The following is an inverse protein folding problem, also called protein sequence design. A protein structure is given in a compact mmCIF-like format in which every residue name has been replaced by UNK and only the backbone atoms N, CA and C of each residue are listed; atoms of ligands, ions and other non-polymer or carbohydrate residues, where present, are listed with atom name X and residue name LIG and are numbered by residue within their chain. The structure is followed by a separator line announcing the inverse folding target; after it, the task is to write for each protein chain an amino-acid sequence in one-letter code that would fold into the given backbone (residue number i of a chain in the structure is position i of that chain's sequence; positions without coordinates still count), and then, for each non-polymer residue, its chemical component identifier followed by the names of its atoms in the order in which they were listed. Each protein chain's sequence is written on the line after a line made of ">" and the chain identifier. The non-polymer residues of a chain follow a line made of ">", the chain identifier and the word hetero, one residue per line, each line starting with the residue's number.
data_IF_180643059549
#
_entry.id   IF_180643059549
#
_cell.length_a   1.000
_cell.length_b   1.000
_cell.length_c   1.000
_cell.angle_alpha   90.00
_cell.angle_beta   90.00
_cell.angle_gamma   90.00
#
_symmetry.space_group_name_H-M   'P 1'
#
loop_
_entity.id
_entity.type
_entity.pdbx_description
1 polymer ?
#
# COMPACT_ATOMS: atom_id res chain seq x y z
N UNK A 1 -16.94 0.65 -2.84
CA UNK A 1 -15.48 0.16 -3.03
C UNK A 1 -14.76 1.29 -3.32
N UNK A 2 -13.70 1.73 -2.34
CA UNK A 2 -12.65 2.97 -2.63
C UNK A 2 -11.67 2.67 -4.05
N UNK A 3 -11.60 3.31 -4.94
CA UNK A 3 -10.31 3.48 -6.30
C UNK A 3 -8.90 3.84 -5.62
N UNK A 4 -7.99 2.77 -5.91
CA UNK A 4 -6.69 3.05 -5.20
C UNK A 4 -5.90 2.75 -7.22
N UNK A 5 -5.10 4.12 -6.96
CA UNK A 5 -3.99 3.93 -8.34
C UNK A 5 -2.63 3.65 -7.78
N UNK A 6 -2.52 2.21 -8.52
CA UNK A 6 -0.91 1.94 -7.88
C UNK A 6 -0.14 2.47 -9.13
N UNK A 7 1.29 3.10 -8.94
CA UNK A 7 2.28 3.13 -9.75
C UNK A 7 3.01 2.28 -9.57
N UNK A 8 3.32 1.31 -10.09
CA UNK A 8 4.59 0.16 -10.01
C UNK A 8 5.78 0.87 -10.21
N UNK A 9 6.77 0.46 -10.08
CA UNK A 9 8.06 0.52 -10.01
C UNK A 9 9.14 0.66 -11.47
N UNK A 10 8.24 0.25 -12.89
CA UNK A 10 8.32 0.12 -13.90
C UNK A 10 7.96 1.43 -14.34
N UNK A 11 6.40 2.29 -13.72
CA UNK A 11 5.94 3.73 -13.73
C UNK A 11 4.54 3.35 -14.45
N UNK A 12 4.11 2.05 -14.37
CA UNK A 12 2.79 1.39 -15.49
C UNK A 12 1.89 1.61 -13.82
N UNK A 13 1.12 2.35 -14.37
CA UNK A 13 -0.18 2.49 -14.02
C UNK A 13 -1.51 2.06 -13.76
N UNK A 14 -1.94 1.28 -12.63
CA UNK A 14 -3.03 0.52 -12.64
C UNK A 14 -3.71 1.15 -11.68
N UNK A 15 -5.00 0.61 -12.08
CA UNK A 15 -6.71 0.96 -10.90
C UNK A 15 -6.92 0.55 -10.46
N UNK A 16 -7.57 -0.03 -9.39
CA UNK A 16 -7.76 -1.15 -8.23
C UNK A 16 -9.00 -0.78 -7.41
N UNK A 17 -10.03 -1.58 -7.34
CA UNK A 17 -11.45 -1.52 -5.94
C UNK A 17 -10.91 -2.29 -5.22
N UNK A 18 -11.02 -1.35 -3.92
CA UNK A 18 -10.35 -1.99 -2.90
C UNK A 18 -11.45 -2.27 -1.88
N UNK A 19 -11.43 -2.97 -0.90
CA UNK A 19 -12.46 -3.02 -0.10
C UNK A 19 -12.41 -2.50 0.93
N UNK A 20 -13.26 -1.37 2.04
CA UNK A 20 -13.45 -0.56 2.93
C UNK A 20 -12.71 -1.51 4.18
N UNK A 21 -11.74 -1.11 4.84
CA UNK A 21 -11.39 -2.18 5.83
C UNK A 21 -10.24 -2.89 5.84
N UNK A 22 -9.67 -3.21 4.93
CA UNK A 22 -8.58 -3.83 4.30
C UNK A 22 -7.37 -2.60 4.39
N UNK A 23 -6.03 -2.70 4.81
CA UNK A 23 -4.94 -2.06 4.57
C UNK A 23 -4.65 -2.29 3.05
N UNK A 24 -3.97 -0.78 2.55
CA UNK A 24 -3.16 -0.51 1.09
C UNK A 24 -2.63 -1.74 0.63
N UNK A 25 -1.99 -2.54 1.48
CA UNK A 25 -0.73 -3.58 1.27
C UNK A 25 -1.77 -4.96 0.62
N UNK A 26 -2.80 -5.30 1.61
CA UNK A 26 -3.69 -6.19 1.61
C UNK A 26 -4.40 -6.15 -0.12
N UNK A 27 -4.54 -5.03 -0.21
CA UNK A 27 -5.56 -4.57 -1.39
C UNK A 27 -4.87 -4.45 -2.61
N UNK A 28 -3.38 -3.93 -2.62
CA UNK A 28 -2.27 -4.41 -3.66
C UNK A 28 -1.94 -6.12 -3.72
N UNK A 29 -1.50 -6.93 -3.03
CA UNK A 29 -1.46 -8.02 -3.00
C UNK A 29 -3.11 -8.67 -3.57
N UNK A 30 -3.84 -8.72 -3.19
CA UNK A 30 -5.18 -9.55 -3.35
C UNK A 30 -5.71 -9.17 -5.05
N UNK A 31 -4.85 -7.67 -5.46
CA UNK A 31 -5.17 -7.01 -6.77
C UNK A 31 -4.21 -7.72 -7.45
N UNK A 32 -3.10 -8.60 -7.39
CA UNK A 32 -2.06 -9.63 -7.80
C UNK A 32 -1.07 -8.59 -8.19
N UNK A 33 -0.64 -7.73 -7.84
CA UNK A 33 1.15 -6.96 -7.26
C UNK A 33 1.83 -7.94 -6.47
N UNK A 34 2.60 -8.84 -7.29
CA UNK A 34 3.70 -9.70 -6.99
C UNK A 34 4.96 -9.02 -6.66
N UNK A 35 4.82 -7.68 -6.77
CA UNK A 35 6.63 -7.07 -7.04
C UNK A 35 6.50 -6.33 -5.11
N UNK A 36 5.02 -6.98 -4.37
CA UNK A 36 4.97 -6.32 -2.71
C UNK A 36 5.23 -7.66 -2.12
N UNK A 37 5.81 -7.59 -1.52
CA UNK A 37 6.21 -8.86 -0.83
C UNK A 37 5.63 -9.11 0.45
N UNK A 38 5.61 -8.47 1.57
CA UNK A 38 4.73 -8.11 2.51
C UNK A 38 5.40 -9.40 3.45
N UNK A 39 6.65 -9.17 3.51
CA UNK A 39 7.55 -10.51 4.47
C UNK A 39 7.00 -11.14 5.70
N UNK A 40 6.45 -10.20 6.62
CA UNK A 40 6.13 -10.32 7.89
C UNK A 40 4.41 -10.49 7.84
N UNK A 41 3.62 -10.41 6.38
CA UNK A 41 2.21 -10.26 6.44
C UNK A 41 1.39 -8.91 7.05
N UNK A 42 1.97 -8.11 7.28
CA UNK A 42 1.47 -6.92 7.84
C UNK A 42 1.43 -6.76 9.00
N UNK A 43 2.11 -7.28 9.92
CA UNK A 43 2.51 -7.30 11.06
C UNK A 43 3.59 -6.25 11.92
N UNK A 44 3.89 -5.20 10.73
CA UNK A 44 5.22 -4.60 11.28
C UNK A 44 6.45 -4.79 12.03
N UNK A 45 6.86 -5.76 11.34
CA UNK A 45 7.92 -6.09 11.46
C UNK A 45 8.85 -6.59 10.21
N UNK A 46 8.54 -5.98 9.05
CA UNK A 46 9.38 -5.58 8.02
C UNK A 46 9.31 -3.96 7.29
N UNK A 47 10.07 -4.15 5.98
CA UNK A 47 10.09 -2.79 5.35
C UNK A 47 9.81 -2.75 4.24
N UNK A 48 8.85 -4.01 3.91
CA UNK A 48 9.20 -5.19 2.34
C UNK A 48 7.25 -4.74 1.78
N UNK A 49 7.01 -3.99 2.09
CA UNK A 49 5.39 -3.41 1.78
C UNK A 49 5.44 -1.41 1.92
N UNK A 50 6.79 -1.48 2.02
CA UNK A 50 6.79 0.15 2.46
C UNK A 50 6.20 0.57 0.04
N UNK A 51 5.57 2.01 0.57
CA UNK A 51 4.90 3.04 -0.53
C UNK A 51 5.34 3.98 -0.51
N UNK A 52 5.37 4.82 -1.74
CA UNK A 52 5.16 6.37 -1.67
C UNK A 52 3.89 6.39 -1.86
N UNK A 53 3.40 7.47 -1.13
CA UNK A 53 1.89 8.07 -0.94
C UNK A 53 1.81 9.09 -1.86
N UNK A 54 1.07 9.82 -2.74
CA UNK A 54 0.77 10.53 -3.42
C UNK A 54 1.11 12.30 -2.40
N UNK A 55 1.39 13.00 -2.58
CA UNK A 55 1.36 14.32 -1.32
C UNK A 55 -0.19 14.61 -1.30
N UNK A 56 -0.60 14.82 -2.50
CA UNK A 56 -2.24 15.07 -2.14
C UNK A 56 -3.33 14.46 -1.51
N UNK A 57 -2.61 13.36 -0.90
CA UNK A 57 -3.39 12.46 0.01
C UNK A 57 -2.44 12.16 1.28
N UNK A 58 -1.49 12.91 1.70
CA UNK A 58 -0.57 12.62 2.49
C UNK A 58 -1.14 13.16 4.14
N UNK A 59 -1.96 14.06 3.85
CA UNK A 59 -3.13 14.73 5.08
C UNK A 59 -4.00 13.84 5.61
N UNK A 60 -3.85 12.60 4.93
CA UNK A 60 -5.41 11.59 4.90
C UNK A 60 -5.36 10.56 5.87
N UNK A 61 -3.75 10.09 6.45
CA UNK A 61 -3.18 9.36 7.25
C UNK A 61 -3.30 9.98 8.35
N UNK A 62 -3.08 8.90 9.44
CA UNK A 62 -2.30 9.53 10.66
C UNK A 62 -0.84 9.25 10.43
N UNK A 63 -0.26 10.18 11.74
CA UNK A 63 1.15 10.61 11.72
C UNK A 63 1.77 8.97 11.58
N UNK A 64 3.09 8.69 11.01
CA UNK A 64 3.81 7.60 10.78
C UNK A 64 4.37 7.30 12.52
N UNK A 65 3.72 5.86 12.98
CA UNK A 65 4.14 5.21 14.06
C UNK A 65 5.95 5.26 14.30
N UNK A 66 6.33 5.10 15.95
CA UNK A 66 7.39 4.95 16.43
C UNK A 66 8.41 4.23 15.56
N UNK A 67 7.23 2.90 15.45
CA UNK A 67 7.98 1.47 15.07
C UNK A 67 7.89 1.22 13.34
N UNK A 68 7.05 2.54 12.36
CA UNK A 68 7.16 2.57 11.05
C UNK A 68 8.53 2.71 10.43
N UNK A 69 9.10 2.26 9.71
CA UNK A 69 10.12 2.93 9.24
C UNK A 69 10.34 2.58 7.43
#
# INVERSE_FOLDING_TARGET
>A
MPKLIIVTRDGEEREIEAEAGLSVMEAIRDAGFDEMLALCGGCMSCATCHVHVDPAFADRFAPMSEDET
#
